data_IF_217651855488
#
_entry.id   IF_217651855488
#
_cell.length_a   1.000
_cell.length_b   1.000
_cell.length_c   1.000
_cell.angle_alpha   90.00
_cell.angle_beta   90.00
_cell.angle_gamma   90.00
#
_symmetry.space_group_name_H-M   'P 1'
#
loop_
_entity.id
_entity.type
_entity.pdbx_description
1 polymer ?
#
# COMPACT_ATOMS: atom_id res chain seq x y z
N UNK A 1 -1.50 -87.37 41.89
CA UNK A 1 -1.94 -85.64 41.95
C UNK A 1 -3.22 -86.07 42.42
N UNK A 2 -3.13 -84.92 43.60
CA UNK A 2 -3.71 -85.00 45.02
C UNK A 2 -5.63 -83.99 44.32
N UNK A 3 -6.34 -84.13 44.83
CA UNK A 3 -7.47 -83.58 44.31
C UNK A 3 -7.61 -82.17 44.27
N UNK A 4 -6.64 -81.54 45.60
CA UNK A 4 -6.61 -80.21 45.50
C UNK A 4 -5.25 -79.55 44.46
N UNK A 5 -4.44 -80.50 43.99
CA UNK A 5 -3.56 -80.03 43.07
C UNK A 5 -4.14 -79.78 41.42
N UNK A 6 -5.12 -80.68 41.31
CA UNK A 6 -5.71 -81.05 40.52
C UNK A 6 -6.72 -79.62 40.27
N UNK A 7 -7.96 -79.40 41.05
CA UNK A 7 -8.92 -78.01 41.25
C UNK A 7 -8.05 -76.44 41.26
N UNK A 8 -6.36 -76.45 41.91
CA UNK A 8 -5.83 -75.21 41.94
C UNK A 8 -5.23 -75.62 40.46
N UNK A 9 -4.61 -76.46 39.31
CA UNK A 9 -4.20 -76.55 38.38
C UNK A 9 -5.43 -76.03 37.16
N UNK A 10 -6.69 -76.57 37.55
CA UNK A 10 -7.92 -76.00 36.75
C UNK A 10 -8.41 -74.85 36.69
N UNK A 11 -8.57 -74.12 38.29
CA UNK A 11 -8.43 -72.20 37.82
C UNK A 11 -7.10 -71.84 37.51
N UNK A 12 -5.90 -72.26 37.84
CA UNK A 12 -5.19 -71.33 36.93
C UNK A 12 -4.91 -71.37 35.35
N UNK A 13 -5.82 -72.65 34.71
CA UNK A 13 -5.87 -72.86 33.10
C UNK A 13 -6.79 -72.02 32.94
N UNK A 14 -7.77 -71.88 33.78
CA UNK A 14 -8.88 -71.44 33.65
C UNK A 14 -8.99 -69.17 33.24
N UNK A 15 -7.94 -69.21 34.30
CA UNK A 15 -7.63 -67.89 34.53
C UNK A 15 -6.69 -67.14 33.01
N UNK A 16 -5.99 -68.15 33.17
CA UNK A 16 -4.66 -68.16 31.78
C UNK A 16 -6.26 -68.12 30.51
N UNK A 17 -7.05 -68.96 30.28
CA UNK A 17 -7.68 -69.02 29.10
C UNK A 17 -8.39 -67.41 29.02
N UNK A 18 -8.65 -67.35 30.47
CA UNK A 18 -10.11 -66.03 29.97
C UNK A 18 -8.76 -64.61 29.78
N UNK A 19 -7.52 -64.72 30.64
CA UNK A 19 -7.22 -63.73 30.34
C UNK A 19 -6.77 -63.23 28.57
N UNK A 20 -6.48 -64.23 28.48
CA UNK A 20 -6.33 -64.91 26.99
C UNK A 20 -7.40 -64.19 26.11
N UNK A 21 -8.25 -64.30 26.40
CA UNK A 21 -9.65 -64.37 25.58
C UNK A 21 -10.04 -63.13 25.65
N UNK A 22 -9.88 -62.60 26.79
CA UNK A 22 -10.17 -61.12 27.07
C UNK A 22 -9.22 -60.08 26.38
N UNK A 23 -7.64 -60.30 26.53
CA UNK A 23 -6.73 -59.91 25.45
C UNK A 23 -7.41 -60.08 24.28
N UNK A 24 -7.30 -61.18 23.60
CA UNK A 24 -7.65 -61.31 22.48
C UNK A 24 -9.60 -60.46 21.77
N UNK A 25 -9.96 -60.17 22.59
CA UNK A 25 -11.16 -59.19 22.83
C UNK A 25 -10.65 -58.21 22.09
N UNK A 26 -10.43 -57.39 23.47
CA UNK A 26 -9.82 -55.91 23.14
C UNK A 26 -8.90 -55.60 22.09
N UNK A 27 -8.06 -56.72 21.50
CA UNK A 27 -7.15 -56.56 20.76
C UNK A 27 -8.19 -56.29 19.29
N UNK A 28 -8.82 -57.06 19.10
CA UNK A 28 -9.90 -57.56 18.33
C UNK A 28 -10.62 -55.89 18.02
N UNK A 29 -11.19 -55.32 19.14
CA UNK A 29 -12.01 -54.42 19.75
C UNK A 29 -11.45 -53.09 18.73
N UNK A 30 -9.94 -52.94 19.45
CA UNK A 30 -8.96 -51.89 18.96
C UNK A 30 -8.73 -52.03 17.57
N UNK A 31 -8.23 -53.08 16.90
CA UNK A 31 -8.62 -53.52 15.62
C UNK A 31 -9.32 -52.97 14.93
N UNK A 32 -10.58 -53.18 15.37
CA UNK A 32 -11.91 -52.95 14.48
C UNK A 32 -12.20 -51.18 14.44
N UNK A 33 -11.80 -50.68 15.52
CA UNK A 33 -12.33 -49.18 15.79
C UNK A 33 -10.82 -48.36 15.21
N UNK A 34 -9.93 -48.99 14.76
CA UNK A 34 -8.86 -48.48 14.14
C UNK A 34 -9.38 -48.26 12.84
N UNK A 35 -9.31 -50.08 12.60
CA UNK A 35 -9.99 -49.94 11.18
C UNK A 35 -11.18 -49.00 10.70
N UNK A 36 -12.63 -49.22 11.47
CA UNK A 36 -13.76 -47.63 11.39
C UNK A 36 -12.56 -46.60 11.24
N UNK A 37 -12.13 -45.99 11.71
CA UNK A 37 -11.86 -44.57 11.98
C UNK A 37 -10.80 -44.70 10.43
N UNK A 38 -10.04 -45.68 9.91
CA UNK A 38 -9.34 -45.35 8.57
C UNK A 38 -10.54 -45.33 7.24
N UNK A 39 -11.50 -46.11 7.79
CA UNK A 39 -12.63 -46.07 6.85
C UNK A 39 -13.82 -44.71 6.59
N UNK A 40 -13.71 -44.05 7.76
CA UNK A 40 -14.99 -43.33 7.70
C UNK A 40 -14.66 -42.05 7.34
N UNK A 41 -15.42 -41.72 6.35
CA UNK A 41 -15.46 -40.29 5.69
C UNK A 41 -16.20 -39.48 7.19
N UNK A 42 -16.53 -39.52 7.99
CA UNK A 42 -16.97 -38.50 9.28
C UNK A 42 -15.80 -37.64 9.76
N UNK A 43 -16.13 -36.26 9.54
CA UNK A 43 -15.03 -35.55 10.32
C UNK A 43 -14.96 -35.77 11.74
N UNK A 44 -13.76 -35.84 12.81
CA UNK A 44 -13.48 -35.82 13.63
C UNK A 44 -14.39 -34.91 14.77
N UNK A 45 -14.77 -35.26 15.88
CA UNK A 45 -15.65 -34.30 16.69
C UNK A 45 -14.99 -33.50 17.00
N UNK A 46 -15.83 -32.30 17.23
CA UNK A 46 -14.97 -30.66 17.23
C UNK A 46 -14.56 -30.08 15.86
N UNK A 47 -13.87 -30.86 14.98
CA UNK A 47 -13.80 -30.36 13.58
C UNK A 47 -13.77 -29.14 12.51
N UNK A 48 -15.73 -29.53 12.79
CA UNK A 48 -16.53 -28.61 12.23
C UNK A 48 -16.54 -26.83 12.91
N UNK A 49 -16.35 -27.33 14.38
CA UNK A 49 -16.45 -25.83 15.15
C UNK A 49 -15.45 -25.20 15.14
N UNK A 50 -13.92 -25.96 14.96
CA UNK A 50 -12.88 -25.25 14.42
C UNK A 50 -13.17 -24.32 13.47
N UNK A 51 -13.32 -25.15 12.42
CA UNK A 51 -13.32 -24.61 10.83
C UNK A 51 -13.63 -23.24 11.00
N UNK A 52 -15.37 -23.60 11.64
CA UNK A 52 -16.36 -22.48 11.56
C UNK A 52 -15.58 -20.94 12.76
N UNK A 53 -14.90 -21.40 13.09
CA UNK A 53 -14.37 -20.48 14.17
C UNK A 53 -12.86 -19.52 13.50
N UNK A 54 -12.33 -19.94 12.32
CA UNK A 54 -11.44 -19.61 11.99
C UNK A 54 -11.85 -18.38 10.94
N UNK A 55 -10.55 -17.60 10.83
CA UNK A 55 -10.87 -16.30 10.03
C UNK A 55 -10.05 -16.58 8.48
N UNK A 56 -9.49 -17.65 8.61
CA UNK A 56 -8.52 -18.07 7.12
C UNK A 56 -9.64 -19.33 6.45
N UNK A 57 -9.20 -19.07 4.92
CA UNK A 57 -9.90 -20.48 4.24
C UNK A 57 -9.72 -21.61 4.62
N UNK A 58 -10.28 -22.46 5.01
CA UNK A 58 -10.25 -23.42 5.40
C UNK A 58 -11.00 -25.02 4.87
N UNK A 59 -10.84 -25.78 4.14
CA UNK A 59 -11.62 -26.84 3.74
C UNK A 59 -11.29 -28.16 4.03
N UNK A 60 -12.48 -28.89 4.13
CA UNK A 60 -11.87 -30.39 4.70
C UNK A 60 -12.73 -31.46 3.12
N UNK A 61 -11.76 -31.67 2.59
CA UNK A 61 -12.23 -32.23 0.86
C UNK A 61 -11.76 -34.38 1.41
N UNK A 62 -12.89 -34.87 1.11
CA UNK A 62 -12.96 -36.60 0.63
C UNK A 62 -12.19 -36.62 -0.19
N UNK A 63 -11.76 -38.58 0.07
CA UNK A 63 -11.01 -39.26 -1.50
C UNK A 63 -11.80 -38.65 -2.79
N UNK A 64 -12.63 -38.45 -2.72
CA UNK A 64 -13.71 -38.06 -4.17
C UNK A 64 -13.55 -36.24 -4.38
N UNK A 65 -13.02 -35.59 -3.78
CA UNK A 65 -12.64 -34.16 -3.71
C UNK A 65 -13.92 -33.69 -3.42
N UNK A 66 -14.89 -33.99 -3.00
CA UNK A 66 -15.72 -33.34 -2.22
C UNK A 66 -15.98 -32.42 -0.93
N UNK A 67 -16.17 -31.83 -0.84
CA UNK A 67 -15.56 -30.18 0.29
C UNK A 67 -16.79 -30.78 1.33
N UNK A 68 -16.42 -31.34 2.80
CA UNK A 68 -17.45 -31.86 3.52
C UNK A 68 -17.60 -30.94 4.67
N UNK A 69 -16.71 -30.29 4.73
CA UNK A 69 -16.59 -28.83 5.42
C UNK A 69 -15.54 -28.18 5.00
N UNK A 70 -16.23 -26.78 5.16
CA UNK A 70 -15.48 -25.26 5.02
C UNK A 70 -15.86 -24.53 5.97
N UNK A 71 -14.73 -23.61 6.22
CA UNK A 71 -14.74 -22.33 6.90
C UNK A 71 -16.12 -21.02 6.05
N UNK A 72 -16.22 -20.04 7.24
CA UNK A 72 -17.09 -19.20 6.95
C UNK A 72 -16.41 -18.43 5.48
N UNK A 73 -15.06 -18.25 5.45
CA UNK A 73 -13.84 -17.02 4.50
C UNK A 73 -14.37 -17.92 3.64
N UNK A 74 -14.11 -19.67 3.26
CA UNK A 74 -14.59 -20.34 2.18
C UNK A 74 -15.01 -20.11 0.78
N UNK A 75 -16.62 -19.62 1.33
CA UNK A 75 -17.81 -18.77 0.41
C UNK A 75 -17.19 -17.93 -0.23
N UNK A 76 -16.19 -17.15 -0.33
CA UNK A 76 -15.59 -15.96 -0.75
C UNK A 76 -14.55 -16.49 -2.66
N UNK A 77 -14.22 -17.90 -2.10
CA UNK A 77 -13.82 -18.37 -2.89
C UNK A 77 -14.59 -19.14 -3.42
N UNK A 78 -16.31 -19.72 -3.71
CA UNK A 78 -16.80 -19.89 -4.22
C UNK A 78 -16.74 -21.69 -3.76
N UNK A 79 -16.05 -22.06 -2.44
CA UNK A 79 -16.05 -23.32 -1.79
C UNK A 79 -16.92 -23.31 -0.57
N UNK A 80 -17.55 -24.19 -1.45
CA UNK A 80 -19.31 -24.65 -0.16
C UNK A 80 -19.20 -25.90 0.11
N UNK A 81 -19.70 -26.36 1.51
CA UNK A 81 -20.27 -27.87 1.82
C UNK A 81 -20.75 -28.63 0.79
N UNK A 82 -20.38 -29.55 0.44
CA UNK A 82 -21.22 -30.34 -0.40
C UNK A 82 -21.06 -30.62 -1.71
N UNK A 83 -19.90 -29.05 -2.57
CA UNK A 83 -19.56 -29.32 -3.38
C UNK A 83 -17.97 -29.79 -3.35
N UNK A 84 -18.40 -30.07 -5.18
CA UNK A 84 -16.72 -30.53 -5.36
C UNK A 84 -15.35 -29.28 -5.37
N UNK A 85 -14.49 -29.72 -5.02
CA UNK A 85 -13.09 -28.92 -5.52
C UNK A 85 -13.14 -28.40 -6.77
N UNK A 86 -13.61 -27.45 -7.39
CA UNK A 86 -13.28 -26.44 -8.67
C UNK A 86 -11.79 -26.00 -9.21
N UNK A 87 -10.77 -25.76 -8.54
CA UNK A 87 -9.71 -25.49 -8.99
C UNK A 87 -9.27 -26.53 -9.36
N UNK A 88 -8.46 -26.49 -10.58
CA UNK A 88 -7.48 -28.25 -10.42
C UNK A 88 -6.04 -27.92 -9.96
N UNK A 89 -5.98 -26.79 -9.70
CA UNK A 89 -4.42 -26.48 -8.89
C UNK A 89 -4.47 -27.36 -7.62
N UNK A 90 -5.73 -26.90 -6.68
CA UNK A 90 -6.02 -27.67 -5.65
C UNK A 90 -5.71 -28.92 -5.71
N UNK A 91 -6.56 -29.52 -6.53
CA UNK A 91 -7.26 -30.99 -6.61
C UNK A 91 -5.85 -31.86 -7.29
N UNK A 92 -4.58 -31.07 -7.59
CA UNK A 92 -3.48 -31.77 -7.73
C UNK A 92 -2.82 -32.00 -6.99
N UNK A 93 -3.04 -30.76 -5.92
CA UNK A 93 -1.93 -30.31 -3.95
C UNK A 93 -2.87 -31.46 -3.53
N UNK A 94 -4.27 -31.85 -3.57
CA UNK A 94 -4.87 -32.59 -2.45
C UNK A 94 -4.58 -34.09 -2.72
N UNK A 95 -4.41 -34.20 -4.13
CA UNK A 95 -3.89 -35.81 -4.89
C UNK A 95 -2.52 -36.07 -4.79
N UNK A 96 -1.39 -35.17 -4.87
CA UNK A 96 -0.23 -35.30 -4.05
C UNK A 96 0.37 -35.31 -2.61
N UNK A 97 -0.28 -34.68 -1.77
CA UNK A 97 -0.15 -34.76 -0.70
C UNK A 97 -0.91 -36.31 0.29
N UNK A 98 -1.46 -36.26 -0.65
CA UNK A 98 -1.91 -38.04 -0.28
C UNK A 98 -1.36 -39.22 -0.97
N UNK A 99 -0.78 -38.93 -2.09
CA UNK A 99 0.36 -39.47 -2.64
C UNK A 99 1.55 -40.03 -1.76
N UNK A 100 2.17 -38.54 -1.35
CA UNK A 100 3.27 -38.36 -0.31
C UNK A 100 2.81 -38.72 1.38
N UNK A 101 1.78 -38.85 1.36
CA UNK A 101 1.89 -38.65 2.69
C UNK A 101 2.36 -37.66 3.66
N UNK A 102 2.69 -36.68 3.37
CA UNK A 102 3.16 -35.29 3.68
C UNK A 102 2.60 -33.97 3.08
N UNK A 103 2.30 -33.08 4.35
CA UNK A 103 1.58 -31.79 3.92
C UNK A 103 2.73 -30.90 3.11
N UNK A 104 2.19 -30.82 2.14
CA UNK A 104 2.36 -29.94 0.95
C UNK A 104 2.02 -28.35 0.78
N UNK A 105 2.31 -27.12 0.37
CA UNK A 105 2.28 -26.04 0.43
C UNK A 105 3.13 -25.66 -1.40
N UNK A 106 1.46 -24.65 -1.66
CA UNK A 106 2.28 -24.29 -3.05
C UNK A 106 1.43 -22.51 -3.65
N UNK A 107 1.97 -22.21 -3.87
CA UNK A 107 1.74 -20.37 -4.20
C UNK A 107 0.89 -20.30 -5.70
N UNK A 108 -0.50 -20.15 -5.76
CA UNK A 108 -1.33 -20.42 -6.82
C UNK A 108 -2.46 -19.17 -6.64
N UNK A 109 -2.48 -19.03 -7.87
CA UNK A 109 -3.99 -18.15 -8.28
C UNK A 109 -4.96 -18.35 -8.24
N UNK A 110 -5.94 -17.94 -7.35
CA UNK A 110 -7.51 -18.63 -7.20
C UNK A 110 -8.52 -17.45 -7.83
N UNK A 111 -9.61 -17.30 -7.76
CA UNK A 111 -10.44 -16.51 -8.25
C UNK A 111 -11.08 -16.34 -6.95
N UNK A 112 -11.24 -15.15 -6.60
CA UNK A 112 -12.30 -14.40 -5.95
C UNK A 112 -13.65 -13.52 -5.66
N UNK A 113 -14.47 -14.44 -6.55
CA UNK A 113 -15.43 -13.72 -7.83
C UNK A 113 -14.72 -13.37 -8.95
N UNK A 114 -14.65 -12.07 -9.05
CA UNK A 114 -14.20 -11.54 -10.64
C UNK A 114 -12.78 -11.33 -10.37
N UNK A 115 -12.18 -11.30 -9.27
CA UNK A 115 -10.74 -10.81 -8.72
C UNK A 115 -9.93 -11.98 -8.79
N UNK A 116 -8.71 -12.15 -9.60
CA UNK A 116 -7.57 -13.20 -9.41
C UNK A 116 -6.83 -12.43 -8.03
N UNK A 117 -7.07 -13.72 -7.18
CA UNK A 117 -5.91 -13.38 -5.75
C UNK A 117 -4.73 -14.28 -5.75
N UNK A 118 -3.57 -14.06 -5.31
CA UNK A 118 -2.26 -15.01 -5.16
C UNK A 118 -2.71 -15.22 -3.82
N UNK A 119 -2.77 -16.92 -4.02
CA UNK A 119 -3.12 -17.69 -2.14
C UNK A 119 -1.65 -18.38 -1.98
N UNK A 120 -1.37 -18.69 -0.92
CA UNK A 120 -0.51 -19.87 -0.55
C UNK A 120 -1.67 -21.06 -0.01
N UNK A 121 -2.19 -22.21 -0.83
CA UNK A 121 -2.56 -23.25 -0.19
C UNK A 121 -1.30 -24.33 0.38
N UNK A 122 -2.16 -24.85 1.56
CA UNK A 122 -1.55 -26.09 2.32
C UNK A 122 -2.45 -27.24 2.58
N UNK A 123 -2.12 -27.91 1.66
CA UNK A 123 -2.84 -29.42 1.68
C UNK A 123 -2.08 -29.86 3.15
N UNK A 124 -3.14 -30.88 4.28
CA UNK A 124 -2.53 -31.93 5.17
C UNK A 124 -3.25 -32.82 5.49
N UNK A 125 -3.26 -34.52 5.37
CA UNK A 125 -4.05 -35.82 6.03
C UNK A 125 -4.68 -35.45 7.33
N UNK A 126 -5.65 -35.86 7.48
CA UNK A 126 -6.21 -35.22 8.56
C UNK A 126 -6.95 -36.81 9.03
N UNK A 127 -7.01 -37.75 8.24
CA UNK A 127 -7.23 -39.51 7.95
C UNK A 127 -6.83 -39.79 6.49
N UNK A 128 -6.46 -40.60 6.34
CA UNK A 128 -6.21 -41.51 5.17
C UNK A 128 -7.55 -41.18 3.86
N UNK A 129 -8.79 -40.43 3.88
CA UNK A 129 -9.89 -40.40 3.45
C UNK A 129 -9.82 -38.71 3.42
N UNK A 130 -9.45 -38.08 4.63
CA UNK A 130 -9.80 -36.84 4.41
C UNK A 130 -8.46 -35.84 4.60
N UNK A 131 -8.47 -34.88 4.02
CA UNK A 131 -7.96 -33.52 3.88
C UNK A 131 -7.76 -32.47 3.92
N UNK A 132 -7.40 -31.72 4.82
CA UNK A 132 -7.13 -29.92 5.14
C UNK A 132 -6.65 -29.15 3.94
N UNK A 133 -7.69 -28.13 3.60
CA UNK A 133 -6.41 -27.68 2.78
C UNK A 133 -7.07 -26.46 3.25
N UNK A 134 -5.79 -25.51 3.95
CA UNK A 134 -5.68 -24.02 4.57
C UNK A 134 -5.32 -23.01 3.49
N UNK A 135 -6.05 -22.08 2.98
CA UNK A 135 -5.64 -21.10 1.71
C UNK A 135 -5.65 -20.11 2.46
N UNK A 136 -4.64 -19.22 2.23
CA UNK A 136 -4.09 -17.94 2.70
C UNK A 136 -3.37 -17.08 1.73
N UNK A 137 -4.71 -15.85 1.87
CA UNK A 137 -4.38 -15.15 0.40
C UNK A 137 -3.23 -14.10 0.99
N UNK A 138 -2.02 -13.97 0.06
CA UNK A 138 -1.09 -13.24 -0.08
C UNK A 138 -0.94 -12.52 -0.59
N UNK A 139 -1.77 -11.68 -1.60
CA UNK A 139 -1.96 -10.76 -2.53
C UNK A 139 -0.99 -9.35 -2.26
N UNK A 140 -1.51 -8.77 -0.96
CA UNK A 140 -1.20 -7.57 -0.64
C UNK A 140 0.40 -7.42 -0.22
N UNK A 141 0.82 -8.72 0.39
CA UNK A 141 2.49 -9.59 0.39
C UNK A 141 3.06 -9.62 -0.69
N UNK A 142 2.55 -10.26 -1.52
CA UNK A 142 3.32 -10.38 -2.89
C UNK A 142 3.17 -9.09 -3.69
N UNK A 143 2.43 -8.19 -3.61
CA UNK A 143 2.27 -6.88 -3.87
C UNK A 143 3.76 -6.06 -3.32
N UNK A 144 3.18 -6.12 -2.14
CA UNK A 144 4.48 -4.91 -1.30
C UNK A 144 5.72 -5.28 -1.99
N UNK A 145 5.98 -7.00 -1.62
CA UNK A 145 7.50 -7.35 -1.82
C UNK A 145 7.86 -7.07 -3.37
N UNK A 146 6.79 -7.43 -4.34
CA UNK A 146 6.67 -7.02 -6.02
C UNK A 146 7.37 -5.34 -6.15
N UNK A 147 6.54 -4.63 -5.14
CA UNK A 147 6.77 -3.12 -5.29
C UNK A 147 8.59 -2.64 -4.76
N UNK A 148 8.88 -3.61 -3.69
CA UNK A 148 10.15 -3.34 -2.87
C UNK A 148 11.15 -4.02 -4.01
N UNK A 149 11.39 -4.75 -4.79
CA UNK A 149 11.98 -5.34 -5.32
C UNK A 149 12.17 -4.25 -7.19
N UNK A 150 11.13 -3.94 -7.42
CA UNK A 150 10.96 -3.08 -8.39
C UNK A 150 11.60 -1.50 -7.70
N UNK A 151 11.39 -1.27 -6.74
CA UNK A 151 11.82 -0.26 -6.12
C UNK A 151 13.55 0.15 -5.89
N UNK A 152 14.05 -0.99 -5.57
CA UNK A 152 15.23 -1.61 -5.53
C UNK A 152 16.43 -1.61 -7.12
N UNK A 153 15.85 -2.06 -7.63
CA UNK A 153 15.73 -2.22 -9.31
C UNK A 153 15.92 -0.95 -9.65
N UNK A 154 14.76 -0.66 -10.40
CA UNK A 154 14.61 1.05 -10.74
C UNK A 154 15.34 2.22 -10.20
N UNK A 155 15.85 2.04 -8.75
CA UNK A 155 16.42 3.22 -8.19
C UNK A 155 18.10 2.78 -8.59
N UNK A 156 18.38 2.20 -8.62
CA UNK A 156 19.87 1.20 -8.68
C UNK A 156 20.03 1.39 -10.40
N UNK A 157 19.16 1.54 -11.38
CA UNK A 157 19.21 1.58 -12.65
C UNK A 157 18.96 3.94 -12.56
N UNK A 158 18.55 4.48 -11.88
CA UNK A 158 18.10 5.73 -12.23
C UNK A 158 19.52 6.64 -11.06
N UNK A 159 20.15 5.71 -10.66
CA UNK A 159 21.46 6.04 -9.56
C UNK A 159 22.38 5.66 -10.73
N UNK A 160 22.58 4.97 -11.33
CA UNK A 160 23.86 4.23 -12.40
C UNK A 160 24.18 5.56 -13.00
N UNK A 161 22.91 5.93 -14.10
CA UNK A 161 23.14 6.70 -15.42
C UNK A 161 24.27 7.85 -14.94
N UNK A 162 23.66 8.45 -13.92
CA UNK A 162 24.21 10.27 -13.35
C UNK A 162 25.65 9.92 -12.59
N UNK A 163 25.95 8.92 -12.10
CA UNK A 163 27.12 8.49 -11.72
C UNK A 163 27.95 8.55 -12.72
N UNK A 164 27.51 7.14 -13.75
CA UNK A 164 28.39 7.50 -14.81
C UNK A 164 28.70 8.95 -15.58
N UNK A 165 27.96 9.63 -15.50
CA UNK A 165 27.62 10.77 -16.22
C UNK A 165 28.98 11.92 -16.11
N UNK A 166 28.83 12.13 -14.06
CA UNK A 166 29.71 12.18 -13.52
C UNK A 166 31.51 11.96 -13.84
N UNK A 167 31.20 10.50 -13.76
CA UNK A 167 32.87 10.34 -13.93
C UNK A 167 33.31 10.27 -15.53
N UNK A 168 32.60 9.97 -16.12
CA UNK A 168 32.61 11.23 -17.53
C UNK A 168 32.88 12.46 -17.59
N UNK A 169 32.25 13.49 -17.08
CA UNK A 169 32.42 14.47 -16.92
C UNK A 169 33.80 14.99 -15.75
N UNK A 170 34.06 14.24 -15.42
CA UNK A 170 35.69 14.69 -14.55
C UNK A 170 36.38 14.57 -15.62
N UNK A 171 36.61 12.89 -15.90
CA UNK A 171 37.45 12.42 -16.83
C UNK A 171 37.67 13.45 -18.21
N UNK A 172 36.70 14.36 -18.87
CA UNK A 172 36.51 14.86 -19.70
C UNK A 172 37.34 16.46 -19.23
N UNK A 173 37.30 16.76 -17.40
CA UNK A 173 37.74 18.00 -16.93
C UNK A 173 39.41 17.74 -17.06
N UNK A 174 39.51 16.69 -16.46
CA UNK A 174 41.16 16.78 -16.75
C UNK A 174 41.39 16.31 -17.86
N UNK A 175 41.14 15.59 -19.19
CA UNK A 175 41.75 15.72 -20.67
C UNK A 175 41.30 17.08 -21.25
N UNK A 176 41.07 17.98 -21.12
CA UNK A 176 40.28 19.13 -20.94
C UNK A 176 41.46 20.42 -20.18
N UNK A 177 42.60 19.75 -19.44
CA UNK A 177 43.00 20.50 -18.21
C UNK A 177 43.86 22.04 -19.29
N UNK A 178 44.19 21.83 -20.77
CA UNK A 178 44.71 23.17 -21.14
C UNK A 178 44.26 23.90 -22.08
N UNK A 179 42.90 23.81 -21.94
CA UNK A 179 41.66 24.60 -22.27
C UNK A 179 40.67 24.92 -21.35
N UNK A 180 40.95 26.40 -20.61
CA UNK A 180 40.59 27.13 -19.40
C UNK A 180 38.47 26.96 -19.71
N UNK A 181 37.85 27.13 -21.05
CA UNK A 181 36.60 27.33 -21.73
C UNK A 181 36.12 26.23 -21.49
N UNK A 182 36.52 24.88 -22.07
CA UNK A 182 35.48 23.81 -21.79
C UNK A 182 35.99 23.03 -20.40
N UNK A 183 37.03 23.53 -19.44
CA UNK A 183 36.95 22.81 -17.84
C UNK A 183 35.57 23.59 -17.37
N UNK A 184 35.57 25.18 -17.92
CA UNK A 184 34.47 25.60 -17.01
C UNK A 184 33.33 25.22 -17.82
N UNK A 185 33.07 24.69 -19.21
CA UNK A 185 31.62 24.02 -19.54
C UNK A 185 31.55 22.68 -19.33
N UNK A 186 32.31 21.79 -19.00
CA UNK A 186 32.18 20.31 -18.37
C UNK A 186 32.09 20.59 -16.61
N UNK A 187 32.43 21.74 -16.05
CA UNK A 187 32.63 21.65 -14.98
C UNK A 187 31.17 21.86 -14.17
N UNK A 188 30.14 23.08 -14.90
CA UNK A 188 29.23 23.18 -15.42
C UNK A 188 28.26 22.45 -15.41
N UNK A 189 28.42 21.32 -16.07
CA UNK A 189 27.53 20.41 -16.61
C UNK A 189 27.65 19.12 -15.24
N UNK A 190 29.43 18.65 -14.63
CA UNK A 190 29.29 18.20 -13.62
C UNK A 190 28.30 19.05 -12.61
N UNK A 191 28.41 20.00 -11.90
CA UNK A 191 27.97 20.66 -11.03
C UNK A 191 25.98 20.48 -11.02
N UNK A 192 25.71 20.20 -12.27
CA UNK A 192 24.03 20.12 -12.46
C UNK A 192 23.89 18.61 -12.64
N UNK A 193 24.59 17.72 -12.70
CA UNK A 193 24.50 16.28 -12.63
C UNK A 193 25.05 16.17 -11.40
N UNK A 194 25.52 16.59 -10.51
CA UNK A 194 25.54 16.22 -9.12
C UNK A 194 24.36 16.66 -7.99
N UNK A 195 23.90 18.27 -8.46
CA UNK A 195 22.23 18.71 -8.03
C UNK A 195 21.53 17.56 -8.45
N UNK A 196 21.33 17.25 -9.18
CA UNK A 196 20.38 16.18 -10.07
C UNK A 196 20.63 14.74 -9.34
N UNK A 197 21.71 14.28 -9.16
CA UNK A 197 21.70 12.89 -7.77
C UNK A 197 21.54 13.38 -6.64
N UNK A 198 22.25 14.99 -6.24
CA UNK A 198 21.31 14.89 -4.65
C UNK A 198 20.16 15.60 -4.40
N UNK A 199 19.32 15.22 -5.69
CA UNK A 199 17.64 15.55 -5.62
C UNK A 199 16.99 14.34 -5.69
N UNK A 200 17.74 13.45 -6.78
CA UNK A 200 17.32 11.84 -6.44
C UNK A 200 17.39 11.20 -5.42
N UNK A 201 18.75 11.40 -4.99
CA UNK A 201 19.02 10.66 -3.36
C UNK A 201 18.36 11.26 -2.17
N UNK A 202 17.71 13.00 -2.48
CA UNK A 202 16.64 13.30 -1.28
C UNK A 202 15.11 12.68 -1.23
N UNK A 203 14.74 12.23 -2.38
CA UNK A 203 13.56 11.57 -2.96
C UNK A 203 13.60 10.75 -2.60
N UNK A 204 14.59 9.54 -2.97
CA UNK A 204 14.72 8.30 -2.49
C UNK A 204 14.84 8.14 -0.79
N UNK A 205 15.46 8.99 0.34
CA UNK A 205 15.14 9.03 1.67
C UNK A 205 13.90 9.53 1.93
N UNK A 206 13.50 10.44 1.20
CA UNK A 206 11.96 10.66 1.98
C UNK A 206 10.72 9.34 1.47
N UNK A 207 11.02 8.61 0.38
CA UNK A 207 10.11 7.71 0.28
C UNK A 207 10.40 6.44 1.54
N UNK A 208 11.94 6.17 1.29
CA UNK A 208 11.90 4.71 2.82
C UNK A 208 11.68 5.32 4.17
N UNK A 209 11.94 6.99 4.09
CA UNK A 209 11.06 7.24 5.20
C UNK A 209 9.44 6.98 5.55
N UNK A 210 8.77 7.20 4.86
CA UNK A 210 7.34 7.38 4.41
C UNK A 210 7.12 5.66 4.49
N UNK A 211 7.88 4.44 4.39
CA UNK A 211 7.64 3.61 4.31
C UNK A 211 8.18 2.69 5.43
N UNK A 212 8.68 3.38 6.29
CA UNK A 212 9.34 2.67 7.85
C UNK A 212 8.95 3.07 9.02
N UNK A 213 8.30 4.04 8.49
CA UNK A 213 7.02 5.12 9.78
C UNK A 213 5.24 3.95 9.45
N UNK A 214 5.69 3.18 10.19
CA UNK A 214 4.20 2.63 10.26
C UNK A 214 3.23 3.45 10.81
N UNK A 215 3.48 4.61 11.71
CA UNK A 215 2.85 5.63 12.55
C UNK A 215 3.25 6.85 12.14
N UNK A 216 2.28 8.07 11.98
CA UNK A 216 2.40 9.26 11.71
C UNK A 216 3.31 9.73 12.97
N UNK A 217 4.23 9.98 13.54
CA UNK A 217 5.02 10.57 14.55
C UNK A 217 4.19 12.03 15.32
N UNK A 218 3.65 12.40 14.40
CA UNK A 218 2.93 13.80 14.95
C UNK A 218 2.25 13.88 14.57
N UNK A 219 1.03 13.77 14.45
CA UNK A 219 -0.39 14.08 14.17
C UNK A 219 -0.42 15.22 15.16
N UNK A 220 -0.63 16.42 13.80
CA UNK A 220 -1.20 17.71 14.75
C UNK A 220 -1.89 18.68 14.23
N UNK A 221 -2.84 19.64 14.62
CA UNK A 221 -3.96 20.85 13.66
C UNK A 221 -2.92 21.37 12.95
N UNK A 222 -3.09 21.09 11.46
CA UNK A 222 -2.38 21.54 10.47
C UNK A 222 -3.10 22.71 9.76
N UNK A 223 -2.48 23.54 9.59
CA UNK A 223 -2.91 25.00 8.64
C UNK A 223 -2.79 24.53 7.42
N UNK A 224 -3.63 24.91 6.61
CA UNK A 224 -3.47 24.25 4.94
C UNK A 224 -2.60 25.18 4.79
N UNK A 225 -3.16 26.88 4.68
CA UNK A 225 -2.70 28.12 4.53
C UNK A 225 -0.65 28.06 4.64
N UNK A 226 -0.03 27.59 5.89
CA UNK A 226 1.06 27.08 6.30
C UNK A 226 1.73 25.86 5.01
N UNK A 227 0.97 24.95 5.26
CA UNK A 227 1.30 24.22 3.73
C UNK A 227 1.47 24.61 2.53
N UNK A 228 0.27 25.29 2.14
CA UNK A 228 0.33 25.75 0.64
C UNK A 228 1.56 27.10 0.38
N UNK A 229 1.77 27.49 1.38
CA UNK A 229 2.56 29.09 1.32
C UNK A 229 3.71 28.24 1.02
N UNK A 230 4.75 27.15 1.95
CA UNK A 230 5.73 26.39 1.94
C UNK A 230 5.80 25.42 0.84
N UNK A 231 5.19 24.87 0.48
CA UNK A 231 4.81 24.06 -1.03
C UNK A 231 4.96 24.84 -1.84
N UNK A 232 4.55 25.98 -2.07
CA UNK A 232 4.45 27.05 -3.61
C UNK A 232 5.85 27.80 -3.54
N UNK A 233 6.78 27.87 -2.37
CA UNK A 233 7.29 28.83 -2.40
C UNK A 233 8.68 27.68 -2.81
N UNK A 234 8.57 26.85 -2.12
CA UNK A 234 9.72 25.47 -2.17
C UNK A 234 9.84 25.83 -3.83
N UNK A 235 9.05 26.15 -4.90
CA UNK A 235 9.09 25.82 -6.53
C UNK A 235 9.09 26.76 -7.39
N UNK A 236 9.73 28.34 -6.05
CA UNK A 236 9.51 29.37 -6.98
C UNK A 236 10.45 29.23 -8.14
N UNK A 237 11.76 29.07 -7.71
CA UNK A 237 12.94 29.22 -8.46
C UNK A 237 12.61 28.29 -9.61
N UNK A 238 11.97 26.89 -9.97
CA UNK A 238 11.23 26.24 -10.72
C UNK A 238 10.47 26.97 -11.68
N UNK A 239 9.49 27.51 -10.99
CA UNK A 239 8.60 28.13 -11.56
C UNK A 239 9.18 29.13 -12.27
N UNK A 240 9.94 30.15 -12.28
CA UNK A 240 10.83 31.56 -12.37
C UNK A 240 11.52 31.10 -13.65
N UNK A 241 11.80 29.81 -13.19
CA UNK A 241 12.80 29.07 -14.63
C UNK A 241 12.11 28.67 -15.70
N UNK A 242 11.11 28.10 -15.29
CA UNK A 242 9.81 27.47 -16.33
C UNK A 242 9.34 28.73 -16.99
N UNK A 243 9.45 29.82 -16.65
CA UNK A 243 7.79 30.80 -17.19
C UNK A 243 6.39 31.17 -16.54
N UNK A 244 6.50 29.95 -15.71
CA UNK A 244 5.20 29.84 -14.94
C UNK A 244 4.80 30.65 -13.60
N UNK A 245 3.56 31.17 -13.66
CA UNK A 245 3.02 31.82 -12.38
C UNK A 245 2.08 30.84 -12.13
N UNK A 246 2.83 30.52 -10.48
CA UNK A 246 1.85 29.78 -9.43
C UNK A 246 0.64 30.60 -8.99
N UNK A 247 -0.52 30.35 -8.94
CA UNK A 247 -1.63 31.38 -8.69
C UNK A 247 -2.34 30.72 -7.33
N UNK A 248 -2.17 30.87 -5.86
CA UNK A 248 -3.17 30.42 -4.76
C UNK A 248 -4.55 31.24 -5.27
N UNK A 249 -5.49 30.16 -4.81
CA UNK A 249 -7.51 30.37 -4.69
C UNK A 249 -7.55 30.01 -3.93
N UNK A 250 -9.06 30.35 -3.84
CA UNK A 250 -10.04 29.62 -3.05
C UNK A 250 -10.48 29.99 -1.43
N UNK A 251 -11.06 29.41 -0.49
CA UNK A 251 -10.86 29.33 0.88
C UNK A 251 -9.45 29.35 2.12
N UNK A 252 -9.45 29.95 3.04
CA UNK A 252 -8.69 30.22 3.79
C UNK A 252 -8.77 30.17 5.10
N UNK A 253 -8.25 29.40 6.28
CA UNK A 253 -8.05 28.73 7.53
C UNK A 253 -8.44 27.98 7.36
N UNK A 254 -8.59 26.81 6.73
CA UNK A 254 -9.03 25.03 7.09
C UNK A 254 -7.76 24.59 7.38
N UNK A 255 -8.10 23.79 8.91
CA UNK A 255 -6.94 22.74 9.66
C UNK A 255 -7.64 21.73 8.71
N UNK A 256 -6.56 20.64 8.85
CA UNK A 256 -6.57 18.94 8.75
C UNK A 256 -5.91 18.25 9.82
N UNK A 257 -6.09 17.17 10.33
CA UNK A 257 -5.25 16.80 11.40
C UNK A 257 -4.05 16.23 10.62
N UNK A 258 -2.70 16.27 10.94
CA UNK A 258 -1.78 15.38 10.02
C UNK A 258 -0.32 15.86 10.34
N UNK A 259 0.79 15.50 9.68
CA UNK A 259 1.94 15.92 9.79
C UNK A 259 2.26 17.12 8.11
N UNK A 260 3.08 18.42 9.10
CA UNK A 260 3.07 19.49 8.05
C UNK A 260 4.03 18.66 6.79
N UNK A 261 5.23 18.34 7.28
CA UNK A 261 6.46 18.17 6.20
C UNK A 261 5.83 17.26 5.20
N UNK A 262 5.15 16.29 5.51
CA UNK A 262 4.76 14.96 4.73
C UNK A 262 3.48 15.46 4.36
N UNK A 263 2.71 16.44 4.05
CA UNK A 263 2.00 17.64 3.83
C UNK A 263 2.27 18.45 2.88
N UNK A 264 3.14 19.11 3.14
CA UNK A 264 4.00 20.19 2.22
C UNK A 264 4.59 19.49 1.26
N UNK A 265 5.07 18.56 1.44
CA UNK A 265 6.09 17.73 0.55
C UNK A 265 5.42 16.77 -0.35
N UNK A 266 4.10 16.26 -0.43
CA UNK A 266 2.91 15.97 -1.11
C UNK A 266 2.20 17.31 -2.10
N UNK A 267 1.66 18.24 -1.42
CA UNK A 267 1.81 19.17 -2.57
C UNK A 267 2.34 19.85 -3.54
N UNK A 268 3.91 19.91 -3.06
CA UNK A 268 5.06 20.37 -3.58
C UNK A 268 5.38 19.41 -5.08
N UNK A 269 5.38 18.19 -4.76
CA UNK A 269 5.35 17.66 -5.62
C UNK A 269 4.40 17.78 -6.53
N UNK A 270 2.85 17.72 -6.10
CA UNK A 270 1.99 18.28 -7.18
C UNK A 270 2.20 19.93 -8.37
N UNK A 271 2.61 20.71 -7.41
CA UNK A 271 3.25 22.04 -8.25
C UNK A 271 4.21 21.29 -8.70
N UNK A 272 5.16 20.80 -8.20
CA UNK A 272 6.59 20.49 -9.53
C UNK A 272 5.92 19.96 -10.75
N UNK A 273 4.96 18.79 -10.50
CA UNK A 273 4.49 17.99 -11.88
C UNK A 273 4.05 19.53 -12.71
N UNK A 274 3.11 20.07 -11.76
CA UNK A 274 1.97 20.61 -12.77
C UNK A 274 2.96 21.94 -13.61
N UNK A 275 4.17 22.49 -12.87
CA UNK A 275 5.35 23.02 -13.21
C UNK A 275 5.97 22.27 -14.47
N UNK A 276 5.94 21.14 -14.43
CA UNK A 276 7.28 20.77 -15.06
C UNK A 276 6.53 20.26 -17.11
N UNK A 277 4.95 20.11 -16.44
CA UNK A 277 4.45 19.98 -17.79
C UNK A 277 3.36 20.75 -18.29
N UNK A 278 3.42 22.10 -17.75
CA UNK A 278 2.96 23.11 -18.35
C UNK A 278 4.09 24.02 -19.20
N UNK A 279 3.02 24.32 -20.40
CA UNK A 279 4.10 25.31 -21.16
C UNK A 279 4.34 26.61 -20.73
N UNK A 280 5.74 27.06 -20.88
CA UNK A 280 5.80 28.08 -20.93
C UNK A 280 4.98 29.65 -20.35
N UNK A 281 5.13 30.25 -20.22
CA UNK A 281 3.85 31.39 -20.10
C UNK A 281 2.43 30.92 -19.47
N UNK A 282 2.13 29.89 -19.29
CA UNK A 282 1.19 29.40 -18.34
C UNK A 282 1.15 29.81 -17.39
N UNK A 283 0.07 29.77 -16.80
CA UNK A 283 -0.30 29.26 -15.13
C UNK A 283 -0.71 27.88 -14.42
N UNK A 284 -0.10 27.80 -13.33
CA UNK A 284 -0.47 27.07 -12.84
C UNK A 284 -1.49 27.10 -11.20
N UNK A 285 -2.34 26.66 -11.20
CA UNK A 285 -3.55 27.18 -10.17
C UNK A 285 -4.00 26.28 -8.94
N UNK A 286 -3.51 27.00 -7.75
CA UNK A 286 -3.65 25.91 -6.65
C UNK A 286 -4.91 26.53 -5.53
N UNK A 287 -6.24 25.91 -5.77
CA UNK A 287 -7.10 26.48 -4.97
C UNK A 287 -7.50 25.13 -3.61
N UNK A 288 -8.36 26.07 -3.49
CA UNK A 288 -8.57 25.27 -1.74
C UNK A 288 -10.51 25.76 -1.45
N UNK A 289 -10.91 24.58 -1.47
CA UNK A 289 -12.47 24.68 -1.11
C UNK A 289 -12.54 23.87 0.32
N UNK A 290 -14.03 24.19 1.17
CA UNK A 290 -14.35 23.27 2.10
C UNK A 290 -15.65 22.79 1.76
N UNK A 291 -16.04 21.68 2.01
CA UNK A 291 -17.30 21.31 1.55
C UNK A 291 -17.52 19.96 2.40
N UNK A 292 -18.49 19.38 3.03
CA UNK A 292 -18.83 18.00 3.33
C UNK A 292 -18.16 17.56 4.44
N UNK A 293 -17.80 18.82 5.51
CA UNK A 293 -16.57 18.00 6.37
C UNK A 293 -14.87 18.03 5.92
N UNK A 294 -14.97 18.10 4.39
CA UNK A 294 -13.19 17.67 4.31
C UNK A 294 -12.59 19.25 3.50
N UNK A 295 -11.51 19.48 3.44
CA UNK A 295 -10.50 19.87 2.84
C UNK A 295 -10.12 19.46 1.30
N UNK A 296 -11.01 20.41 0.19
CA UNK A 296 -10.25 19.90 -1.12
C UNK A 296 -8.88 20.83 -1.34
N UNK A 297 -7.95 20.59 -2.12
CA UNK A 297 -6.65 21.16 -2.37
C UNK A 297 -6.71 20.53 -4.21
N UNK A 298 -7.30 21.56 -4.53
CA UNK A 298 -6.81 21.58 -6.28
C UNK A 298 -5.75 22.00 -6.75
N UNK A 299 -4.81 20.99 -7.46
CA UNK A 299 -3.89 21.62 -8.31
C UNK A 299 -3.94 21.50 -9.95
N UNK A 300 -4.18 22.61 -10.47
CA UNK A 300 -4.66 22.28 -11.82
C UNK A 300 -3.63 23.18 -12.72
N UNK A 301 -3.07 22.50 -13.79
CA UNK A 301 -2.53 22.95 -14.92
C UNK A 301 -3.11 22.78 -16.10
N UNK A 302 -2.30 23.71 -17.02
CA UNK A 302 -2.47 23.42 -18.35
C UNK A 302 -1.23 23.10 -19.35
N UNK A 303 -1.15 22.08 -19.05
CA UNK A 303 -0.33 21.20 -19.44
C UNK A 303 -0.64 20.04 -21.10
N UNK A 304 0.20 18.99 -21.06
CA UNK A 304 -0.08 18.06 -22.10
C UNK A 304 -1.33 17.27 -21.98
N UNK A 305 -2.08 17.35 -20.71
CA UNK A 305 -2.58 16.00 -19.92
C UNK A 305 -2.09 14.26 -20.18
N UNK A 306 -2.97 13.73 -19.64
CA UNK A 306 -2.98 12.35 -19.34
C UNK A 306 -4.44 11.70 -19.92
N UNK A 307 -4.00 11.05 -20.95
CA UNK A 307 -4.37 9.84 -21.67
C UNK A 307 -5.63 8.69 -20.65
N UNK A 308 -6.66 8.79 -20.40
CA UNK A 308 -7.41 7.84 -19.98
C UNK A 308 -7.17 6.76 -19.05
N UNK A 309 -6.75 6.02 -20.25
CA UNK A 309 -5.82 4.52 -19.81
C UNK A 309 -5.00 4.60 -19.25
N UNK A 310 -4.09 5.65 -19.29
CA UNK A 310 -3.00 5.93 -17.89
C UNK A 310 -3.33 6.22 -16.68
N UNK A 311 -4.17 7.12 -16.49
CA UNK A 311 -4.63 7.78 -15.25
C UNK A 311 -4.21 7.20 -13.85
N UNK A 312 -4.81 6.02 -13.67
CA UNK A 312 -4.96 4.87 -13.05
C UNK A 312 -3.45 4.54 -12.51
N UNK A 313 -2.57 4.58 -13.70
CA UNK A 313 -1.25 4.51 -13.44
C UNK A 313 -0.45 5.50 -12.61
N UNK A 314 -0.78 6.83 -13.41
CA UNK A 314 0.16 7.61 -13.00
C UNK A 314 0.21 7.60 -11.72
N UNK A 315 -0.10 6.93 -10.42
CA UNK A 315 0.53 7.10 -9.32
C UNK A 315 0.78 5.42 -9.03
N UNK A 316 1.13 5.14 -10.20
CA UNK A 316 2.12 3.70 -9.75
C UNK A 316 3.70 4.66 -9.52
N UNK A 317 4.76 3.34 -8.89
CA UNK A 317 6.22 4.18 -8.43
C UNK A 317 7.10 4.08 -9.79
N UNK A 318 7.17 4.86 -9.95
CA UNK A 318 8.52 4.93 -11.43
C UNK A 318 7.20 4.59 -12.80
N UNK A 319 6.19 5.10 -12.33
CA UNK A 319 4.91 4.92 -13.82
C UNK A 319 5.95 6.29 -14.70
N UNK A 320 6.14 6.15 -16.08
CA UNK A 320 5.81 7.29 -16.76
C UNK A 320 5.26 6.97 -18.21
N UNK A 321 4.13 7.83 -18.32
CA UNK A 321 3.18 7.84 -19.90
C UNK A 321 4.42 8.01 -20.73
N UNK A 322 5.39 8.71 -20.68
CA UNK A 322 6.34 8.76 -21.88
C UNK A 322 7.73 8.80 -21.41
N UNK A 323 8.51 7.97 -22.10
CA UNK A 323 9.73 7.94 -21.08
C UNK A 323 11.13 8.77 -21.84
N UNK A 324 10.69 9.04 -23.17
CA UNK A 324 11.47 9.80 -24.13
C UNK A 324 11.76 11.41 -23.66
N UNK A 325 10.18 11.69 -23.35
CA UNK A 325 9.85 13.58 -23.25
C UNK A 325 10.54 13.40 -21.88
N UNK A 326 10.55 12.80 -20.93
CA UNK A 326 10.41 12.02 -19.61
C UNK A 326 11.90 12.67 -19.03
N UNK A 327 13.02 11.88 -19.87
CA UNK A 327 14.45 12.21 -19.86
C UNK A 327 14.79 14.14 -19.58
N UNK A 328 14.24 14.94 -20.70
CA UNK A 328 14.21 16.38 -20.58
C UNK A 328 13.64 16.57 -19.39
N UNK A 329 12.89 16.31 -18.69
CA UNK A 329 12.11 17.14 -17.61
C UNK A 329 12.82 16.47 -15.93
N UNK A 330 13.89 15.70 -15.88
CA UNK A 330 14.20 15.15 -15.41
C UNK A 330 13.85 14.52 -13.71
N UNK A 331 12.37 14.07 -14.18
CA UNK A 331 11.44 13.47 -13.03
C UNK A 331 11.57 11.69 -13.27
N UNK A 332 11.11 11.31 -11.76
CA UNK A 332 11.76 9.96 -11.19
C UNK A 332 10.53 9.24 -10.83
N UNK A 333 9.20 9.64 -11.66
CA UNK A 333 7.86 8.92 -11.44
C UNK A 333 7.81 8.49 -10.18
N UNK A 334 8.53 9.05 -9.18
CA UNK A 334 7.90 9.08 -7.50
C UNK A 334 7.21 10.25 -7.21
N UNK A 335 6.86 11.08 -7.67
CA UNK A 335 6.37 12.35 -7.08
C UNK A 335 4.79 11.85 -6.74
N UNK A 336 3.86 11.74 -7.57
CA UNK A 336 2.33 11.13 -7.83
C UNK A 336 2.34 9.85 -6.22
N UNK A 337 3.58 8.61 -6.54
CA UNK A 337 3.39 7.78 -5.60
C UNK A 337 3.48 8.38 -4.38
N UNK A 338 4.04 9.00 -4.22
CA UNK A 338 4.91 9.68 -2.50
C UNK A 338 3.06 10.67 -2.13
N UNK A 339 2.66 11.49 -3.10
CA UNK A 339 1.00 12.23 -3.18
C UNK A 339 0.25 11.13 -2.98
N UNK A 340 -0.03 10.01 -3.55
CA UNK A 340 -0.69 9.38 -3.03
C UNK A 340 -0.81 8.38 -1.54
N UNK A 341 0.42 8.30 -1.38
CA UNK A 341 1.13 7.31 -0.11
C UNK A 341 0.66 8.63 0.85
N UNK A 342 1.16 9.70 0.87
CA UNK A 342 0.98 10.66 2.33
C UNK A 342 -0.23 11.26 2.55
N UNK A 343 -1.48 11.53 1.74
CA UNK A 343 -2.87 11.58 1.43
C UNK A 343 -3.63 10.39 2.08
N UNK A 344 -3.25 8.98 1.85
CA UNK A 344 -3.87 7.96 2.16
C UNK A 344 -3.78 7.52 3.68
N UNK A 345 -2.09 7.97 4.21
CA UNK A 345 -1.81 8.11 5.34
C UNK A 345 -2.54 8.91 6.46
N UNK A 346 -2.97 10.13 6.02
CA UNK A 346 -3.89 11.12 6.64
C UNK A 346 -5.53 10.75 6.38
N UNK A 347 -5.88 9.57 5.72
CA UNK A 347 -7.27 9.48 5.92
C UNK A 347 -8.21 9.71 5.07
N UNK A 348 -7.47 10.57 3.68
CA UNK A 348 -7.63 11.36 2.61
C UNK A 348 -7.46 10.60 1.42
N UNK A 349 -8.19 10.58 0.36
CA UNK A 349 -8.13 10.77 -0.83
C UNK A 349 -7.92 11.69 -1.89
N UNK A 350 -7.11 10.31 -2.84
CA UNK A 350 -6.48 11.90 -4.04
C UNK A 350 -7.25 11.39 -5.46
N UNK A 351 -8.08 12.69 -6.40
CA UNK A 351 -7.98 12.26 -7.70
C UNK A 351 -7.63 13.02 -8.68
N UNK A 352 -7.53 12.37 -9.91
CA UNK A 352 -7.51 12.76 -10.97
C UNK A 352 -8.55 13.36 -11.70
N UNK A 353 -8.34 14.21 -12.17
CA UNK A 353 -9.21 14.89 -13.69
C UNK A 353 -8.00 15.43 -15.13
N UNK A 354 -8.11 14.90 -15.97
CA UNK A 354 -7.45 15.18 -16.98
C UNK A 354 -7.85 14.75 -18.63
N UNK A 355 -7.06 16.19 -19.52
CA UNK A 355 -7.79 15.56 -21.30
C UNK A 355 -6.50 16.10 -21.64
N UNK A 356 -6.20 14.67 -22.34
CA UNK A 356 -5.08 15.11 -23.53
C UNK A 356 -5.36 16.41 -24.20
N UNK A 357 -4.37 16.99 -24.07
CA UNK A 357 -4.17 18.56 -24.61
C UNK A 357 -4.70 19.85 -23.94
N UNK A 358 -5.33 19.77 -22.49
CA UNK A 358 -6.29 20.33 -21.98
C UNK A 358 -5.71 21.06 -20.48
N UNK A 359 -4.45 19.74 -20.13
CA UNK A 359 -3.79 20.01 -19.00
C UNK A 359 -4.57 18.63 -17.87
N UNK A 360 -4.28 18.80 -16.72
CA UNK A 360 -5.21 18.06 -15.63
C UNK A 360 -5.00 18.97 -14.31
N UNK A 361 -6.05 18.31 -13.67
CA UNK A 361 -5.85 18.79 -11.92
C UNK A 361 -6.46 17.75 -11.40
N UNK A 362 -5.43 17.63 -10.03
CA UNK A 362 -5.46 16.65 -8.85
C UNK A 362 -5.85 17.31 -7.75
N UNK A 363 -6.31 16.56 -7.29
CA UNK A 363 -7.44 17.36 -6.13
C UNK A 363 -7.20 16.44 -4.76
N UNK A 364 -6.77 16.64 -3.83
CA UNK A 364 -6.33 16.23 -2.30
C UNK A 364 -7.33 16.24 -1.38
N UNK A 365 -8.44 15.12 -1.29
CA UNK A 365 -9.07 15.59 -0.09
C UNK A 365 -9.02 15.23 1.42
N UNK A 366 -9.06 16.02 2.42
CA UNK A 366 -8.55 15.41 3.65
C UNK A 366 -9.51 16.22 4.56
N UNK A 367 -9.77 15.23 5.91
CA UNK A 367 -11.16 15.41 6.94
C UNK A 367 -10.90 16.61 7.59
N UNK A 368 -11.38 17.85 7.47
CA UNK A 368 -11.09 18.66 8.31
C UNK A 368 -11.17 18.39 9.66
N UNK A 369 -10.88 19.65 10.40
CA UNK A 369 -10.43 19.67 11.86
C UNK A 369 -11.40 21.00 12.02
N UNK A 370 -11.63 21.42 13.18
CA UNK A 370 -11.81 22.74 13.55
C UNK A 370 -9.79 23.69 13.92
N UNK A 371 -10.11 24.60 13.59
CA UNK A 371 -8.91 25.79 13.86
C UNK A 371 -8.74 25.36 15.55
N UNK A 372 -7.36 25.61 16.15
CA UNK A 372 -7.41 25.76 17.35
C UNK A 372 -6.97 26.82 17.94
N UNK A 373 -8.20 26.64 18.77
CA UNK A 373 -8.75 27.94 20.02
C UNK A 373 -7.09 28.36 19.92
N UNK A 374 -6.97 29.78 19.60
CA UNK A 374 -6.01 30.63 19.96
C UNK A 374 -6.66 32.37 20.35
N UNK A 375 -6.53 32.42 21.49
CA UNK A 375 -7.06 33.17 22.47
C UNK A 375 -6.84 34.86 22.00
N UNK A 376 -5.43 34.75 21.21
CA UNK A 376 -4.84 35.93 21.18
C UNK A 376 -5.30 36.34 19.56
N UNK A 377 -6.16 35.63 18.84
CA UNK A 377 -6.84 35.97 17.66
C UNK A 377 -7.92 37.08 17.89
N UNK A 378 -8.66 36.65 19.29
CA UNK A 378 -9.84 36.96 19.73
C UNK A 378 -9.80 38.53 19.59
N UNK A 379 -8.37 38.98 20.59
CA UNK A 379 -8.01 40.22 21.14
C UNK A 379 -7.54 40.96 19.66
N UNK A 380 -7.05 40.56 18.49
CA UNK A 380 -6.78 41.20 17.52
C UNK A 380 -8.39 41.92 16.99
N UNK A 381 -8.75 40.84 16.66
CA UNK A 381 -10.62 41.16 15.96
C UNK A 381 -11.46 42.25 16.62
N UNK A 382 -11.09 41.90 18.53
CA UNK A 382 -11.66 42.74 18.97
C UNK A 382 -11.79 44.25 19.01
N UNK A 383 -10.06 44.31 18.92
CA UNK A 383 -9.29 45.99 18.59
C UNK A 383 -9.74 46.30 17.27
N UNK A 384 -9.87 45.70 16.25
CA UNK A 384 -10.34 46.07 14.57
C UNK A 384 -11.59 46.84 14.93
N UNK A 385 -12.47 46.24 15.46
CA UNK A 385 -14.03 46.66 15.76
C UNK A 385 -14.10 48.10 16.12
N UNK A 386 -12.64 48.24 17.42
CA UNK A 386 -13.30 49.84 18.34
C UNK A 386 -12.33 51.07 17.38
N UNK A 387 -12.07 51.18 16.42
CA UNK A 387 -11.31 52.10 16.01
C UNK A 387 -12.44 53.34 15.58
N UNK A 388 -13.34 54.24 16.43
CA UNK A 388 -14.21 54.86 15.89
C UNK A 388 -13.76 56.16 14.65
N UNK A 389 -14.58 55.90 14.14
CA UNK A 389 -15.21 57.12 13.11
C UNK A 389 -14.76 57.87 13.47
N UNK A 390 -12.92 58.84 12.83
CA UNK A 390 -13.31 60.21 12.95
C UNK A 390 -14.23 61.08 12.20
N UNK A 391 -14.78 61.69 12.81
CA UNK A 391 -16.02 63.17 12.47
C UNK A 391 -15.17 63.79 11.95
N UNK A 392 -15.65 64.51 11.05
CA UNK A 392 -15.30 65.54 10.33
C UNK A 392 -15.97 66.69 10.02
N UNK A 393 -15.86 67.33 11.40
CA UNK A 393 -16.73 68.33 11.82
C UNK A 393 -16.26 69.44 10.90
N UNK A 394 -17.50 69.69 10.29
CA UNK A 394 -17.05 71.17 8.94
C UNK A 394 -17.47 72.41 9.71
N UNK A 395 -16.56 73.14 9.97
CA UNK A 395 -16.23 74.91 10.29
C UNK A 395 -16.76 75.65 9.06
N UNK A 396 -18.11 76.16 9.17
CA UNK A 396 -18.13 77.09 8.48
C UNK A 396 -17.43 78.54 9.34
N UNK A 397 -16.92 79.51 8.32
CA UNK A 397 -16.45 80.52 8.43
C UNK A 397 -17.10 81.63 7.78
N UNK A 398 -17.77 82.58 8.16
CA UNK A 398 -18.65 83.66 7.92
C UNK A 398 -17.40 84.83 7.64
N UNK A 399 -17.47 85.55 6.59
CA UNK A 399 -17.32 86.90 6.05
C UNK A 399 -15.87 87.76 6.79
N UNK A 400 -15.32 87.93 6.24
CA UNK A 400 -15.13 89.99 5.91
C UNK A 400 -14.18 90.01 4.83
#
# INVERSE_FOLDING_TARGET
MDTTQLALFALFMGAVIGSAMTGLVLVSLRARDAARLKTSTALPDGTRAVLQGMDEVAVVVDSSLHIVAASAPAELFGMTEGETLAADELRALVRSTRTTDRPEAETLRLRRGVELRSVTARASGITPRLTLLVIRDITERERVEEMRRDFVANTSHELKTPVGAVTLLAEAIESAADDPDQVRHFARRLGAEASRLGQLTSRIMNLSRLQAADDLTELRDVSIDEVLTAAIESQTVAAGAAQIAVVRGGERGAYVRGDVQVLTEAIANLVANAIAYSPPGSQVGVGVKVAGGAVEIAVTDRGIGIPEGEQARVFERFYRADQARSRRTGGTGLGLSIVKHAVQRHGGEVELWSRPGRGSTFTVRLATVAAPHDPARKKKRAAKKTKPTRDTARVKGDKK
#
